data_IF_037832875778
#
_entry.id   IF_037832875778
#
_cell.length_a   1.000
_cell.length_b   1.000
_cell.length_c   1.000
_cell.angle_alpha   90.00
_cell.angle_beta   90.00
_cell.angle_gamma   90.00
#
_symmetry.space_group_name_H-M   'P 1'
#
loop_
_entity.id
_entity.type
_entity.pdbx_description
1 polymer ?
#
# COMPACT_ATOMS: atom_id res chain seq x y z
N UNK A 1 21.96 -13.84 0.80
CA UNK A 1 20.57 -13.54 1.38
C UNK A 1 19.65 -14.40 1.53
N UNK A 2 19.09 -15.40 2.76
CA UNK A 2 18.80 -16.62 1.71
C UNK A 2 17.19 -15.90 1.87
N UNK A 3 16.64 -16.23 0.68
CA UNK A 3 15.08 -15.79 0.48
C UNK A 3 14.41 -17.18 1.53
N UNK A 4 13.94 -16.68 2.22
CA UNK A 4 12.30 -17.41 2.76
C UNK A 4 11.69 -17.78 2.13
N UNK A 5 11.72 -19.11 1.89
CA UNK A 5 10.23 -19.28 0.98
C UNK A 5 9.20 -18.35 1.33
N UNK A 6 8.45 -18.10 0.18
CA UNK A 6 7.96 -16.63 0.08
C UNK A 6 6.83 -16.95 1.17
N UNK A 7 5.97 -17.89 1.96
CA UNK A 7 5.22 -17.10 3.28
C UNK A 7 5.48 -17.00 4.19
N UNK A 8 7.27 -17.59 4.83
CA UNK A 8 8.00 -17.34 6.05
C UNK A 8 8.36 -15.75 5.82
N UNK A 9 8.91 -15.21 4.48
CA UNK A 9 8.90 -13.46 4.26
C UNK A 9 7.95 -12.87 4.08
N UNK A 10 6.46 -13.27 4.07
CA UNK A 10 5.48 -12.55 3.89
C UNK A 10 5.01 -12.61 5.64
N UNK A 11 5.02 -13.56 5.54
CA UNK A 11 4.97 -13.63 7.93
C UNK A 11 5.46 -13.00 8.34
N UNK A 12 6.65 -12.88 8.49
CA UNK A 12 7.62 -11.81 8.68
C UNK A 12 7.65 -10.18 8.58
N UNK A 13 7.22 -10.09 7.39
CA UNK A 13 6.85 -8.35 6.36
C UNK A 13 5.73 -8.26 7.69
N UNK A 14 4.82 -8.94 7.69
CA UNK A 14 3.13 -8.70 8.22
C UNK A 14 3.51 -8.28 9.44
N UNK A 15 4.17 -8.98 9.95
CA UNK A 15 4.67 -8.76 11.96
C UNK A 15 5.39 -7.35 11.89
N UNK A 16 6.52 -7.45 11.30
CA UNK A 16 7.13 -6.05 11.13
C UNK A 16 6.48 -4.71 10.93
N UNK A 17 5.62 -4.78 9.69
CA UNK A 17 4.29 -3.87 9.39
C UNK A 17 3.62 -3.90 10.77
N UNK A 18 2.91 -4.76 11.42
CA UNK A 18 2.57 -4.53 12.83
C UNK A 18 2.88 -3.51 13.85
N UNK A 19 4.18 -4.03 13.94
CA UNK A 19 4.84 -3.59 15.40
C UNK A 19 5.36 -2.20 14.86
N UNK A 20 5.75 -1.71 13.62
CA UNK A 20 5.81 -0.13 13.35
C UNK A 20 4.61 0.54 13.75
N UNK A 21 3.41 -0.01 13.29
CA UNK A 21 2.41 0.47 13.18
C UNK A 21 2.15 1.11 14.63
N UNK A 22 2.20 -0.14 15.59
CA UNK A 22 1.94 -0.15 16.45
C UNK A 22 2.96 1.41 17.50
N UNK A 23 4.19 1.04 16.74
CA UNK A 23 5.06 2.27 17.42
C UNK A 23 4.98 3.75 17.03
N UNK A 24 4.64 3.80 15.77
CA UNK A 24 4.61 4.92 14.79
C UNK A 24 3.52 5.33 14.15
N UNK A 25 2.41 4.67 14.12
CA UNK A 25 0.86 4.77 13.24
C UNK A 25 0.70 6.51 13.49
N UNK A 26 0.36 7.29 15.27
CA UNK A 26 -0.08 8.14 15.19
C UNK A 26 0.98 9.18 14.87
N UNK A 27 2.25 9.15 14.91
CA UNK A 27 3.15 9.77 14.11
C UNK A 27 2.91 10.02 12.85
N UNK A 28 3.17 9.07 11.89
CA UNK A 28 3.02 8.73 10.43
C UNK A 28 1.80 9.50 10.31
N UNK A 29 0.39 9.08 10.92
CA UNK A 29 -0.99 9.77 10.49
C UNK A 29 -0.74 11.31 10.65
N UNK A 30 -0.35 12.02 11.37
CA UNK A 30 0.07 13.02 12.07
C UNK A 30 0.67 14.16 10.90
N UNK A 31 2.17 13.24 10.76
CA UNK A 31 3.29 14.31 9.22
C UNK A 31 2.26 13.90 8.50
N UNK A 32 1.89 12.83 7.65
CA UNK A 32 1.43 12.76 6.47
C UNK A 32 0.39 13.73 6.36
N UNK A 33 -0.79 13.72 7.12
CA UNK A 33 -1.86 15.19 6.97
C UNK A 33 -1.34 16.38 6.87
N UNK A 34 -0.05 16.53 7.67
CA UNK A 34 0.38 18.27 7.60
C UNK A 34 0.91 18.50 6.16
N UNK A 35 1.67 17.13 5.50
CA UNK A 35 2.34 17.17 4.06
C UNK A 35 1.02 17.57 2.89
N UNK A 36 1.43 18.87 2.55
CA UNK A 36 0.90 18.97 0.98
C UNK A 36 1.23 18.57 -0.12
N UNK A 37 0.69 18.51 -0.89
CA UNK A 37 0.41 17.44 -2.16
C UNK A 37 2.11 16.97 -3.17
N UNK A 38 2.64 18.22 -2.41
CA UNK A 38 3.59 18.30 -3.27
C UNK A 38 4.73 17.62 -2.31
N UNK A 39 4.81 17.66 -1.09
CA UNK A 39 5.75 16.43 0.10
C UNK A 39 4.92 15.46 -0.06
N UNK A 40 3.97 15.28 -0.35
CA UNK A 40 3.48 13.65 -0.67
C UNK A 40 3.93 12.88 -2.02
N UNK A 41 4.23 13.76 -2.94
CA UNK A 41 4.65 13.53 -4.28
C UNK A 41 5.63 12.99 -4.12
N UNK A 42 6.71 13.84 -4.01
CA UNK A 42 8.14 13.61 -3.27
C UNK A 42 8.61 12.50 -2.06
N UNK A 43 7.62 12.03 -1.64
CA UNK A 43 7.82 11.26 -0.50
C UNK A 43 7.62 9.99 -1.45
N UNK A 44 6.73 9.81 -2.00
CA UNK A 44 6.70 8.39 -2.92
C UNK A 44 7.42 8.55 -3.70
N UNK A 45 8.04 9.27 -4.97
CA UNK A 45 9.22 9.10 -5.82
C UNK A 45 10.55 8.94 -4.51
N UNK A 46 10.39 9.14 -4.03
CA UNK A 46 11.64 8.59 -2.97
C UNK A 46 11.80 6.81 -2.83
N UNK A 47 10.23 6.78 -2.36
CA UNK A 47 9.93 5.14 -1.86
C UNK A 47 10.10 4.35 -2.88
N UNK A 48 10.12 4.60 -3.78
CA UNK A 48 10.20 3.81 -5.37
C UNK A 48 11.70 3.63 -6.14
N UNK A 49 12.37 2.47 -6.27
CA UNK A 49 13.50 1.62 -6.42
C UNK A 49 13.60 2.24 -8.22
N UNK A 50 12.12 1.72 -8.50
CA UNK A 50 11.90 1.76 -10.37
C UNK A 50 10.82 2.88 -10.10
N UNK A 51 10.95 3.95 -10.87
CA UNK A 51 10.10 5.40 -11.13
C UNK A 51 8.89 4.98 -11.75
N UNK A 52 8.01 3.72 -11.52
CA UNK A 52 6.91 3.09 -12.13
C UNK A 52 5.75 2.83 -10.81
N UNK A 53 5.23 4.44 -10.66
CA UNK A 53 3.97 4.32 -9.98
C UNK A 53 2.69 4.71 -10.99
N UNK A 54 0.99 3.50 -10.69
CA UNK A 54 0.51 3.99 -11.37
C UNK A 54 0.23 5.35 -11.56
N UNK A 55 0.19 6.00 -12.69
CA UNK A 55 -0.47 7.11 -12.42
C UNK A 55 -2.44 7.25 -12.50
N UNK A 56 -2.94 5.98 -12.63
CA UNK A 56 -4.36 5.98 -12.29
C UNK A 56 -4.51 4.53 -12.50
N UNK A 57 -5.84 4.25 -11.95
CA UNK A 57 -5.97 3.01 -11.79
C UNK A 57 -6.72 2.28 -12.67
N UNK A 58 -6.66 2.75 -14.12
CA UNK A 58 -6.62 2.10 -15.17
C UNK A 58 -5.03 1.93 -15.71
N UNK A 59 -3.75 2.08 -15.26
CA UNK A 59 -2.47 2.13 -15.92
C UNK A 59 -2.45 0.63 -15.31
N UNK A 60 -2.24 -0.11 -17.00
CA UNK A 60 -1.75 -1.73 -16.63
C UNK A 60 0.01 -1.20 -16.94
N UNK A 61 0.78 -0.32 -17.33
CA UNK A 61 2.11 -0.24 -17.49
C UNK A 61 2.96 -1.17 -16.39
N UNK A 62 2.45 -1.40 -15.32
CA UNK A 62 3.13 -2.44 -14.16
C UNK A 62 2.68 -3.83 -14.73
N UNK A 63 1.90 -4.29 -15.45
CA UNK A 63 1.57 -5.67 -15.37
C UNK A 63 0.88 -6.15 -14.24
N UNK A 64 1.35 -7.76 -13.46
CA UNK A 64 0.46 -8.05 -12.78
C UNK A 64 0.67 -7.62 -11.92
N UNK A 65 1.55 -6.43 -11.40
CA UNK A 65 2.19 -5.47 -10.25
C UNK A 65 0.93 -4.80 -9.89
N UNK A 66 0.19 -3.69 -10.70
CA UNK A 66 -0.80 -3.29 -10.66
C UNK A 66 -2.38 -4.31 -10.26
N UNK A 67 -2.13 -5.91 -10.56
CA UNK A 67 -3.39 -6.73 -9.78
C UNK A 67 -3.33 -7.18 -8.74
N UNK A 68 -1.92 -6.71 -8.09
CA UNK A 68 -1.37 -7.21 -6.76
C UNK A 68 -0.88 -5.87 -5.95
N UNK A 69 -1.19 -4.29 -6.12
CA UNK A 69 -1.02 -3.26 -5.65
C UNK A 69 -1.79 -2.30 -6.31
N UNK A 70 -3.17 -2.50 -7.26
CA UNK A 70 -4.12 -1.28 -7.66
C UNK A 70 -4.07 -0.43 -6.65
N UNK A 71 -3.77 -0.05 -5.29
CA UNK A 71 -4.19 0.62 -4.28
C UNK A 71 -2.98 1.85 -4.68
N UNK A 72 -1.74 1.35 -5.22
CA UNK A 72 -0.90 2.53 -5.34
C UNK A 72 -0.88 3.40 -6.16
N UNK A 73 -1.91 4.18 -6.39
CA UNK A 73 -2.19 5.28 -7.80
C UNK A 73 -1.86 6.55 -7.06
N UNK A 74 -1.02 7.03 -7.49
CA UNK A 74 -0.26 8.29 -6.97
C UNK A 74 -1.30 9.43 -7.17
N UNK A 75 -2.28 9.72 -7.57
CA UNK A 75 -3.45 10.84 -7.87
C UNK A 75 -3.88 10.77 -6.39
N UNK A 76 -4.86 9.44 -6.41
CA UNK A 76 -5.57 8.90 -4.77
C UNK A 76 -4.34 9.58 -3.77
N UNK A 77 -3.17 9.19 -3.34
CA UNK A 77 -2.26 8.99 -2.50
C UNK A 77 -1.97 10.33 -2.26
N UNK A 78 -1.54 11.09 -3.26
CA UNK A 78 -0.99 12.59 -3.06
C UNK A 78 -2.23 13.86 -2.94
N UNK A 79 -3.28 13.17 -3.02
CA UNK A 79 -4.37 14.56 -2.90
C UNK A 79 -4.14 15.04 -1.45
N UNK A 80 -4.38 16.15 -1.20
CA UNK A 80 -3.87 16.48 0.00
C UNK A 80 -4.52 16.63 1.24
N UNK A 81 -5.97 16.03 0.92
CA UNK A 81 -7.30 15.95 1.42
C UNK A 81 -7.45 14.69 1.97
N UNK A 82 -6.99 13.25 1.40
CA UNK A 82 -6.53 12.30 1.14
C UNK A 82 -5.84 11.09 2.57
N UNK A 83 -7.08 10.81 2.94
CA UNK A 83 -6.29 9.57 4.07
C UNK A 83 -6.16 8.55 3.41
N UNK A 84 -6.20 8.39 1.77
CA UNK A 84 -5.77 7.22 1.37
C UNK A 84 -4.91 6.09 1.19
N UNK A 85 -3.50 6.86 1.70
CA UNK A 85 -2.31 5.89 1.88
C UNK A 85 -2.24 5.25 3.58
N UNK A 86 -2.76 6.46 4.49
CA UNK A 86 -3.15 6.04 5.68
C UNK A 86 -3.99 4.80 6.04
N UNK A 87 -4.93 5.03 4.91
CA UNK A 87 -6.23 3.71 5.48
C UNK A 87 -5.08 2.28 4.46
N UNK A 88 -4.82 2.30 3.79
CA UNK A 88 -3.68 1.60 2.95
C UNK A 88 -2.87 0.76 4.10
N UNK A 89 -2.24 1.32 4.51
CA UNK A 89 -1.15 1.37 6.03
C UNK A 89 -1.74 0.66 7.21
N UNK A 90 -2.64 1.35 7.89
CA UNK A 90 -3.42 0.69 8.64
C UNK A 90 -4.23 -0.70 8.42
N UNK A 91 -4.69 -0.32 7.32
CA UNK A 91 -5.04 -2.12 6.85
C UNK A 91 -4.68 -2.93 6.72
N UNK A 92 -3.04 -2.99 6.27
CA UNK A 92 -1.91 -3.70 6.10
C UNK A 92 -1.63 -4.06 7.19
N UNK A 93 -1.66 -3.10 8.33
CA UNK A 93 -0.90 -2.91 10.16
C UNK A 93 -2.10 -3.92 10.75
N UNK A 94 -3.33 -3.84 10.63
CA UNK A 94 -4.41 -4.38 11.59
C UNK A 94 -4.94 -5.90 10.67
N UNK A 95 -5.24 -5.85 9.47
CA UNK A 95 -5.75 -6.83 9.09
C UNK A 95 -5.06 -7.99 8.93
N UNK A 96 -5.76 -9.25 8.91
CA UNK A 96 -5.24 -10.65 8.67
C UNK A 96 -4.30 -10.46 7.46
N UNK A 97 -3.48 -11.32 7.22
CA UNK A 97 -3.23 -11.69 5.82
C UNK A 97 -4.05 -12.07 5.00
N UNK A 98 -5.13 -13.53 5.51
CA UNK A 98 -5.89 -14.47 4.60
C UNK A 98 -6.97 -12.83 4.43
N UNK A 99 -7.08 -11.55 5.05
CA UNK A 99 -8.06 -10.61 4.78
C UNK A 99 -7.74 -9.78 3.98
N UNK A 100 -6.59 -9.64 4.19
CA UNK A 100 -5.57 -8.09 3.15
C UNK A 100 -5.81 -9.39 1.52
N UNK A 101 -5.82 -10.61 1.74
CA UNK A 101 -5.81 -11.65 0.18
C UNK A 101 -7.54 -10.91 -0.28
N UNK A 102 -8.51 -11.21 0.53
CA UNK A 102 -9.83 -11.10 0.10
C UNK A 102 -10.42 -9.65 0.05
N UNK A 103 -9.69 -8.62 0.70
CA UNK A 103 -10.12 -7.47 1.01
C UNK A 103 -8.99 -6.12 0.73
N UNK A 104 -9.16 -5.17 0.62
CA UNK A 104 -8.62 -4.26 -0.02
C UNK A 104 -8.84 -2.97 0.97
N UNK A 105 -7.63 -1.86 0.98
CA UNK A 105 -8.38 -0.93 1.62
C UNK A 105 -9.41 -0.05 1.62
N UNK A 106 -10.20 0.25 2.10
CA UNK A 106 -11.36 1.03 2.34
C UNK A 106 -12.56 0.11 1.49
N UNK A 107 -12.32 -1.11 1.85
CA UNK A 107 -13.89 -2.40 0.97
C UNK A 107 -13.60 -2.47 -0.26
N UNK A 108 -11.90 -2.51 -1.06
CA UNK A 108 -11.92 -2.47 -2.12
C UNK A 108 -11.37 -3.88 -2.21
N UNK A 109 -11.74 -4.80 -3.77
CA UNK A 109 -11.77 -6.24 -3.74
C UNK A 109 -10.05 -5.95 -3.17
N UNK A 110 -9.59 -7.28 -2.85
CA UNK A 110 -8.31 -7.70 -2.71
C UNK A 110 -7.71 -8.46 -3.84
N UNK A 111 -6.13 -8.67 -3.93
CA UNK A 111 -6.08 -9.44 -5.20
C UNK A 111 -6.54 -10.63 -5.58
N UNK A 112 -7.58 -11.75 -4.55
CA UNK A 112 -8.22 -12.56 -5.05
C UNK A 112 -9.11 -12.02 -6.16
N UNK A 113 -9.63 -11.25 -5.86
CA UNK A 113 -10.91 -10.98 -6.22
C UNK A 113 -10.82 -10.38 -7.40
N UNK A 114 -9.59 -8.97 -7.75
CA UNK A 114 -8.80 -8.95 -9.18
C UNK A 114 -8.83 -10.40 -10.03
N UNK A 115 -8.38 -11.25 -9.78
CA UNK A 115 -8.53 -12.61 -10.38
C UNK A 115 -9.66 -12.98 -10.78
N UNK A 116 -10.30 -12.92 -10.48
CA UNK A 116 -11.96 -13.54 -10.87
C UNK A 116 -12.74 -12.49 -11.99
N UNK A 117 -12.36 -11.19 -12.06
CA UNK A 117 -12.57 -10.26 -13.33
C UNK A 117 -11.69 -10.53 -14.45
N UNK A 118 -10.53 -11.33 -15.18
CA UNK A 118 -9.94 -11.29 -16.05
C UNK A 118 -10.36 -13.20 -16.65
#
# INVERSE_FOLDING_TARGET
MNHPTQLDGIKQFHEEICQRWVSKGAQIETMWRSFRTEKRLECLRASTSSARLLQHSEDTSLGVVCLIVPEWIVLDITRGDSDFLLNILRHRATASLTEQLRKGANGQPGGAAAHETL
#
